data_IF_622657716155
#
_entry.id   IF_622657716155
#
_cell.length_a   1.000
_cell.length_b   1.000
_cell.length_c   1.000
_cell.angle_alpha   90.00
_cell.angle_beta   90.00
_cell.angle_gamma   90.00
#
_symmetry.space_group_name_H-M   'P 1'
#
loop_
_entity.id
_entity.type
_entity.pdbx_description
1 polymer ?
#
# COMPACT_ATOMS: atom_id res chain seq x y z
N UNK A 1 -4.22 -16.10 -6.39
CA UNK A 1 -4.47 -15.25 -4.93
C UNK A 1 -3.77 -14.61 -4.95
N UNK A 2 -3.99 -12.94 -4.93
CA UNK A 2 -2.79 -11.91 -4.43
C UNK A 2 -2.45 -12.18 -3.24
N UNK A 3 -1.26 -12.25 -2.95
CA UNK A 3 -0.28 -12.81 -2.43
C UNK A 3 1.06 -11.91 -1.92
N UNK A 4 1.44 -10.69 -0.49
CA UNK A 4 2.46 -10.89 -1.19
C UNK A 4 3.78 -11.32 -0.48
N UNK A 5 4.63 -11.70 -1.55
CA UNK A 5 5.88 -12.46 -0.86
C UNK A 5 6.64 -11.97 0.07
N UNK A 6 7.43 -13.06 0.83
CA UNK A 6 7.99 -12.13 2.12
C UNK A 6 9.26 -11.26 1.93
N UNK A 7 9.70 -11.82 0.10
CA UNK A 7 10.99 -11.51 -0.03
C UNK A 7 10.71 -10.06 -1.28
N UNK A 8 9.59 -9.95 -1.78
CA UNK A 8 9.35 -9.19 -2.36
C UNK A 8 9.51 -9.41 -3.55
N UNK A 9 10.09 -10.32 -4.19
CA UNK A 9 9.85 -11.00 -5.47
C UNK A 9 8.81 -10.17 -6.46
N UNK A 10 7.51 -10.33 -6.05
CA UNK A 10 6.09 -9.89 -6.98
C UNK A 10 5.80 -8.83 -6.54
N UNK A 11 6.45 -7.76 -5.98
CA UNK A 11 6.01 -6.27 -5.25
C UNK A 11 5.61 -5.75 -6.20
N UNK A 12 6.68 -5.70 -7.59
CA UNK A 12 4.87 -4.84 -8.24
C UNK A 12 3.92 -5.38 -9.02
N UNK A 13 4.00 -6.41 -9.12
CA UNK A 13 2.31 -7.19 -9.80
C UNK A 13 1.64 -6.94 -8.81
N UNK A 14 1.97 -7.49 -6.92
CA UNK A 14 1.29 -7.17 -6.12
C UNK A 14 0.48 -5.87 -5.69
N UNK A 15 1.30 -4.49 -6.04
CA UNK A 15 1.19 -3.38 -6.10
C UNK A 15 -0.02 -2.77 -6.75
N UNK A 16 0.44 -3.37 -8.18
CA UNK A 16 -0.50 -3.20 -9.66
C UNK A 16 -1.53 -3.71 -9.10
N UNK A 17 -2.11 -5.22 -8.90
CA UNK A 17 -3.15 -5.92 -9.06
C UNK A 17 -3.87 -5.33 -7.57
N UNK A 18 -3.45 -4.92 -6.33
CA UNK A 18 -3.90 -4.29 -5.51
C UNK A 18 -4.61 -2.99 -5.03
N UNK A 19 -4.24 -2.02 -6.05
CA UNK A 19 -4.59 -0.99 -6.37
C UNK A 19 -5.61 -0.94 -7.30
N UNK A 20 -5.62 -2.14 -8.34
CA UNK A 20 -6.94 -2.10 -9.17
C UNK A 20 -7.33 -2.62 -8.19
N UNK A 21 -7.29 -3.75 -7.83
CA UNK A 21 -9.08 -4.47 -6.67
C UNK A 21 -9.38 -3.33 -5.78
N UNK A 22 -8.44 -2.30 -5.36
CA UNK A 22 -9.22 -1.27 -4.22
C UNK A 22 -9.84 -0.68 -5.14
N UNK A 23 -9.27 -0.26 -6.43
CA UNK A 23 -10.26 0.94 -7.52
C UNK A 23 -11.39 0.63 -7.53
N UNK A 24 -11.58 -0.93 -8.36
CA UNK A 24 -12.95 -1.63 -8.18
C UNK A 24 -14.18 -2.09 -7.30
N UNK A 25 -13.07 -1.80 -6.01
CA UNK A 25 -13.78 -2.09 -5.01
C UNK A 25 -14.41 -0.65 -4.48
N UNK A 26 -13.71 0.97 -5.02
CA UNK A 26 -14.26 2.09 -4.53
C UNK A 26 -13.54 2.57 -3.07
N UNK A 27 -12.18 1.96 -3.07
CA UNK A 27 -11.65 1.90 -1.59
C UNK A 27 -10.32 2.43 -1.85
N UNK A 28 -9.78 2.75 -3.13
CA UNK A 28 -8.48 3.00 -3.39
C UNK A 28 -8.03 4.41 -2.45
N UNK A 29 -9.50 5.39 -2.16
CA UNK A 29 -9.02 6.68 -1.50
C UNK A 29 -8.64 6.45 -0.53
N UNK A 30 -8.83 5.52 0.10
CA UNK A 30 -8.67 5.43 1.54
C UNK A 30 -6.90 5.10 1.69
N UNK A 31 -6.50 4.53 0.63
CA UNK A 31 -5.06 4.19 0.49
C UNK A 31 -4.26 5.15 0.01
N UNK A 32 -4.63 5.89 -0.26
CA UNK A 32 -3.91 7.18 -1.20
C UNK A 32 -4.14 8.42 -0.39
N UNK A 33 -4.96 7.96 1.00
CA UNK A 33 -5.49 9.58 1.67
C UNK A 33 -5.96 10.38 0.52
N UNK A 34 -6.68 10.36 -0.41
CA UNK A 34 -7.37 11.27 -0.66
C UNK A 34 -9.31 11.19 -0.43
N UNK A 35 -9.44 10.36 0.97
CA UNK A 35 -10.20 9.48 1.25
C UNK A 35 -10.56 10.58 3.07
N UNK A 36 -10.29 11.41 3.48
CA UNK A 36 -10.74 12.15 5.01
C UNK A 36 -11.66 11.73 5.79
N UNK A 37 -11.47 11.48 7.48
CA UNK A 37 -12.01 11.17 8.05
C UNK A 37 -12.78 12.00 8.18
N UNK A 38 -14.29 12.31 8.81
CA UNK A 38 -15.28 13.26 8.68
C UNK A 38 -14.95 14.04 9.63
N UNK A 39 -14.94 15.66 9.63
CA UNK A 39 -14.49 15.77 10.89
C UNK A 39 -15.69 17.18 11.36
N UNK A 40 -16.02 16.95 12.61
CA UNK A 40 -17.33 17.47 13.81
C UNK A 40 -17.47 18.91 12.95
N UNK A 41 -18.75 19.23 12.68
CA UNK A 41 -19.33 20.62 12.90
C UNK A 41 -18.76 21.54 13.50
N UNK A 42 -18.46 22.83 13.67
CA UNK A 42 -18.63 23.70 14.55
C UNK A 42 -19.67 24.26 14.27
N UNK A 43 -20.23 24.21 15.69
CA UNK A 43 -21.26 25.08 16.11
C UNK A 43 -21.50 26.33 15.76
N UNK A 44 -22.41 26.93 15.21
CA UNK A 44 -22.55 28.40 15.12
C UNK A 44 -23.31 29.15 15.90
N UNK A 45 -23.11 29.69 17.22
CA UNK A 45 -23.65 29.88 18.39
C UNK A 45 -22.60 30.15 19.49
N UNK A 46 -21.35 30.13 19.39
CA UNK A 46 -20.17 30.19 20.54
C UNK A 46 -20.43 31.45 21.09
N UNK A 47 -21.68 32.70 20.92
CA UNK A 47 -21.63 33.84 21.27
C UNK A 47 -23.33 33.77 21.27
N UNK A 48 -23.38 33.62 23.19
CA UNK A 48 -24.99 34.03 23.70
C UNK A 48 -25.35 32.77 24.01
N UNK A 49 -25.72 33.07 25.44
CA UNK A 49 -26.75 32.00 26.16
C UNK A 49 -28.03 31.75 25.38
N UNK A 50 -28.29 30.61 25.16
CA UNK A 50 -29.52 30.26 24.61
C UNK A 50 -29.53 28.43 24.77
N UNK A 51 -30.51 27.48 25.63
CA UNK A 51 -30.09 26.91 25.96
C UNK A 51 -30.64 25.40 24.62
N UNK A 52 -31.13 25.94 23.86
CA UNK A 52 -31.32 25.20 22.81
C UNK A 52 -30.48 25.32 21.38
N UNK A 53 -29.48 24.09 21.05
CA UNK A 53 -29.06 23.75 19.92
C UNK A 53 -29.65 23.94 19.08
N UNK A 54 -29.72 24.72 18.04
CA UNK A 54 -30.43 24.99 16.52
C UNK A 54 -30.72 24.20 15.96
N UNK A 55 -31.75 23.66 15.26
CA UNK A 55 -32.51 22.55 14.53
C UNK A 55 -31.21 22.04 13.67
N UNK A 56 -31.01 23.02 12.99
CA UNK A 56 -30.05 23.20 11.58
C UNK A 56 -28.42 22.60 12.44
N UNK A 57 -28.10 22.54 13.24
CA UNK A 57 -26.93 22.26 14.36
C UNK A 57 -26.85 20.92 14.35
N UNK A 58 -28.04 20.52 15.07
CA UNK A 58 -28.49 19.19 15.09
C UNK A 58 -28.78 19.03 13.84
N UNK A 59 -28.96 18.70 12.83
CA UNK A 59 -29.00 18.17 11.55
C UNK A 59 -27.98 18.12 10.97
N UNK A 60 -26.76 18.61 11.23
CA UNK A 60 -25.22 18.83 10.64
C UNK A 60 -24.62 17.74 11.54
N UNK A 61 -25.43 17.61 13.23
CA UNK A 61 -24.28 16.65 13.90
C UNK A 61 -24.74 15.46 13.15
N UNK A 62 -26.15 15.17 13.15
CA UNK A 62 -26.66 13.88 12.37
C UNK A 62 -26.30 13.01 11.19
N UNK A 63 -25.66 14.32 10.50
CA UNK A 63 -25.55 14.25 8.68
C UNK A 63 -24.01 13.76 9.40
N UNK A 64 -23.08 14.30 10.26
CA UNK A 64 -21.52 13.85 10.17
C UNK A 64 -21.47 12.07 11.35
N UNK A 65 -22.54 11.68 12.12
CA UNK A 65 -22.86 10.80 12.48
C UNK A 65 -22.94 9.82 11.46
N UNK A 66 -23.46 10.13 10.94
CA UNK A 66 -23.98 9.03 9.57
C UNK A 66 -22.68 9.12 8.56
N UNK A 67 -22.09 10.33 7.84
CA UNK A 67 -20.87 10.19 7.39
C UNK A 67 -19.52 9.08 8.09
N UNK A 68 -19.41 9.43 9.39
CA UNK A 68 -18.46 8.73 10.34
C UNK A 68 -18.54 7.25 10.05
N UNK A 69 -19.53 7.13 10.92
CA UNK A 69 -19.68 5.22 10.51
C UNK A 69 -19.99 5.11 9.16
N UNK A 70 -20.25 5.41 7.95
CA UNK A 70 -19.75 5.31 6.56
C UNK A 70 -18.39 5.12 6.46
N UNK A 71 -17.61 5.99 6.46
CA UNK A 71 -16.00 6.40 6.95
C UNK A 71 -15.39 5.03 7.54
N UNK A 72 -15.67 4.94 8.74
CA UNK A 72 -14.93 3.68 9.63
C UNK A 72 -15.37 2.37 8.88
N UNK A 73 -16.78 2.15 8.36
CA UNK A 73 -16.97 0.70 7.49
C UNK A 73 -15.97 0.49 6.66
N UNK A 74 -15.70 1.33 5.78
CA UNK A 74 -14.91 1.35 4.64
C UNK A 74 -13.55 1.40 5.04
N UNK A 75 -13.39 2.31 5.77
CA UNK A 75 -11.81 1.92 7.02
C UNK A 75 -11.43 0.62 7.09
N UNK A 76 -12.35 -0.12 8.02
CA UNK A 76 -12.34 -1.37 8.03
C UNK A 76 -12.36 -2.62 7.22
N UNK A 77 -12.98 -2.08 6.16
CA UNK A 77 -13.00 -3.19 5.24
C UNK A 77 -11.43 -2.99 4.28
N UNK A 78 -10.95 -2.01 4.22
CA UNK A 78 -10.01 -1.60 3.53
C UNK A 78 -8.71 -1.46 4.27
N UNK A 79 -8.39 -2.13 5.54
CA UNK A 79 -7.67 -3.16 6.68
C UNK A 79 -7.58 -4.24 6.44
N UNK A 80 -9.05 -5.21 6.19
CA UNK A 80 -9.07 -6.28 6.10
C UNK A 80 -8.88 -6.45 4.37
N UNK A 81 -8.80 -5.87 4.04
CA UNK A 81 -8.15 -6.19 2.25
C UNK A 81 -6.67 -6.47 2.61
N UNK A 82 -5.99 -5.38 3.14
CA UNK A 82 -4.87 -5.42 3.11
C UNK A 82 -4.16 -6.47 3.79
N UNK A 83 -4.84 -6.72 5.20
CA UNK A 83 -4.44 -7.80 6.09
C UNK A 83 -4.86 -9.41 5.48
N UNK A 84 -5.25 -9.35 4.74
CA UNK A 84 -6.16 -10.93 4.06
C UNK A 84 -4.76 -11.24 3.08
N UNK A 85 -4.10 -10.12 2.48
CA UNK A 85 -3.70 -10.40 1.20
C UNK A 85 -2.10 -10.49 2.05
N UNK A 86 -1.34 -9.88 2.89
CA UNK A 86 -0.16 -10.10 3.70
C UNK A 86 0.26 -10.95 4.29
N UNK A 87 1.55 -11.74 5.00
CA UNK A 87 2.18 -12.87 5.63
C UNK A 87 2.00 -11.90 7.39
N UNK A 88 2.07 -13.01 8.31
CA UNK A 88 2.15 -12.61 9.46
C UNK A 88 3.00 -11.40 9.53
N UNK A 89 4.40 -11.63 9.66
CA UNK A 89 5.67 -10.83 9.89
C UNK A 89 5.28 -9.36 9.07
N UNK A 90 4.44 -9.09 8.25
CA UNK A 90 4.15 -8.10 7.73
C UNK A 90 2.89 -7.25 8.76
N UNK A 91 2.06 -8.13 9.24
CA UNK A 91 0.93 -7.96 9.89
C UNK A 91 1.51 -7.54 11.37
N UNK A 92 2.41 -8.13 11.64
CA UNK A 92 2.93 -7.35 12.99
C UNK A 92 3.61 -6.23 13.23
N UNK A 93 3.96 -5.71 11.99
CA UNK A 93 4.91 -4.28 11.79
C UNK A 93 3.80 -3.30 11.35
N UNK A 94 2.13 -3.58 10.80
CA UNK A 94 1.57 -2.75 10.08
C UNK A 94 0.51 -2.56 11.59
N UNK A 95 0.07 -3.69 12.08
CA UNK A 95 -1.32 -3.66 12.77
C UNK A 95 -1.36 -2.08 13.47
N UNK A 96 -0.05 -2.05 14.37
CA UNK A 96 -0.07 -0.39 14.92
C UNK A 96 -0.07 0.79 14.08
N UNK A 97 -0.51 0.58 13.24
CA UNK A 97 -0.83 1.84 12.74
C UNK A 97 -2.32 2.20 12.63
N UNK A 98 -2.74 3.55 12.76
CA UNK A 98 -3.70 4.11 13.06
C UNK A 98 -5.19 4.28 11.80
N UNK A 99 -4.56 4.05 10.51
CA UNK A 99 -5.44 4.13 9.67
C UNK A 99 -4.47 3.50 8.77
N UNK A 100 -5.51 1.95 7.98
CA UNK A 100 -5.02 1.57 6.59
C UNK A 100 -3.90 2.52 5.72
N UNK A 101 -4.04 3.75 5.42
CA UNK A 101 -3.41 4.57 4.82
C UNK A 101 -2.13 4.42 5.30
N UNK A 102 -1.76 4.31 6.44
CA UNK A 102 -0.67 4.35 7.21
C UNK A 102 0.36 2.50 6.81
N UNK A 103 -1.21 2.05 7.57
CA UNK A 103 -0.60 0.50 6.88
C UNK A 103 0.21 0.08 5.28
N UNK A 104 -0.47 0.97 4.59
CA UNK A 104 0.14 0.65 3.36
C UNK A 104 1.02 1.49 2.54
N UNK A 105 1.35 2.95 3.32
CA UNK A 105 2.22 3.32 3.25
C UNK A 105 3.92 3.04 3.91
N UNK A 106 3.50 2.09 4.87
CA UNK A 106 4.37 1.15 5.88
C UNK A 106 5.06 0.04 4.83
N UNK A 107 3.92 -0.64 4.07
CA UNK A 107 4.02 -2.02 2.63
C UNK A 107 5.04 -1.13 1.70
N UNK A 108 4.53 -0.05 1.11
CA UNK A 108 5.08 0.65 0.10
C UNK A 108 6.42 0.95 0.42
N UNK A 109 6.78 1.62 1.30
CA UNK A 109 8.11 1.93 1.91
C UNK A 109 9.01 0.78 1.95
N UNK A 110 8.49 -0.44 3.10
CA UNK A 110 9.31 -1.31 3.11
C UNK A 110 9.60 -2.19 1.52
N UNK A 111 8.82 -2.70 0.92
CA UNK A 111 8.59 -3.80 -0.16
C UNK A 111 9.49 -2.48 -1.50
N UNK A 112 9.45 -1.10 -1.39
CA UNK A 112 10.21 -0.68 -2.37
C UNK A 112 11.84 -0.53 -2.15
N UNK A 113 11.98 -0.31 -0.47
CA UNK A 113 13.41 -0.41 -0.09
C UNK A 113 14.03 -1.78 -0.65
N UNK A 114 13.18 -2.80 -0.19
CA UNK A 114 13.81 -3.99 -0.54
C UNK A 114 13.95 -4.78 -2.01
N UNK A 115 13.08 -4.35 -2.94
CA UNK A 115 13.55 -4.32 -4.46
C UNK A 115 13.93 -3.43 -4.71
N UNK A 116 14.67 -2.30 -4.28
CA UNK A 116 16.32 -1.73 -4.58
C UNK A 116 17.36 -2.77 -3.94
N UNK A 117 16.88 -3.10 -2.79
CA UNK A 117 18.22 -4.07 -2.69
C UNK A 117 18.43 -5.31 -3.30
N UNK A 118 17.59 -5.42 -3.73
CA UNK A 118 17.31 -6.81 -4.53
C UNK A 118 18.07 -6.64 -5.98
N UNK A 119 17.61 -5.07 -6.63
CA UNK A 119 18.66 -4.70 -7.77
C UNK A 119 19.87 -4.73 -7.79
N UNK A 120 19.94 -4.39 -6.18
CA UNK A 120 21.99 -4.19 -5.98
C UNK A 120 22.22 -5.49 -6.20
N UNK A 121 21.93 -6.02 -5.06
CA UNK A 121 22.42 -7.78 -5.00
C UNK A 121 22.52 -8.67 -6.48
N UNK A 122 21.80 -7.96 -6.80
CA UNK A 122 21.52 -9.24 -8.15
C UNK A 122 22.39 -8.33 -10.00
N UNK A 123 22.43 -7.26 -9.74
CA UNK A 123 23.27 -6.47 -9.86
C UNK A 123 24.63 -6.81 -9.82
N UNK A 124 25.36 -7.23 -8.74
CA UNK A 124 26.61 -7.62 -8.19
C UNK A 124 26.85 -9.30 -8.47
N UNK A 125 25.72 -10.17 -7.94
CA UNK A 125 25.41 -11.14 -8.77
C UNK A 125 26.10 -11.83 -10.05
N UNK A 126 25.14 -10.42 -11.26
CA UNK A 126 25.62 -10.58 -12.26
C UNK A 126 26.94 -10.38 -12.61
N UNK A 127 27.40 -9.37 -11.86
CA UNK A 127 28.91 -9.01 -12.05
C UNK A 127 29.63 -9.99 -11.72
N UNK A 128 29.44 -10.80 -11.01
CA UNK A 128 30.25 -11.76 -10.67
C UNK A 128 30.00 -13.39 -10.98
N UNK A 129 29.12 -13.48 -12.11
CA UNK A 129 28.98 -14.62 -12.60
C UNK A 129 30.05 -15.03 -14.12
N UNK A 130 30.24 -16.47 -13.54
CA UNK A 130 31.25 -16.37 -14.91
C UNK A 130 30.63 -17.88 -15.15
N UNK A 131 30.92 -18.08 -16.77
CA UNK A 131 30.78 -19.07 -17.36
C UNK A 131 31.99 -20.56 -16.71
N UNK A 132 31.06 -21.17 -16.30
CA UNK A 132 32.52 -22.67 -15.91
C UNK A 132 33.38 -22.68 -16.98
N UNK A 133 34.49 -23.12 -16.89
CA UNK A 133 35.42 -23.82 -17.93
C UNK A 133 34.21 -24.67 -18.66
N UNK A 134 33.98 -25.78 -18.43
CA UNK A 134 33.49 -27.11 -18.82
C UNK A 134 31.71 -26.27 -19.10
N UNK A 135 30.94 -25.23 -18.46
CA UNK A 135 29.99 -24.52 -18.55
C UNK A 135 29.33 -24.67 -20.22
N UNK A 136 27.59 -24.83 -20.21
CA UNK A 136 26.98 -25.18 -21.47
C UNK A 136 26.83 -23.25 -21.09
N UNK A 137 27.44 -22.46 -22.78
CA UNK A 137 27.19 -21.16 -22.64
C UNK A 137 26.10 -20.47 -23.14
N UNK A 138 25.28 -21.68 -23.67
CA UNK A 138 24.10 -20.90 -23.77
C UNK A 138 22.92 -21.39 -22.75
N UNK A 139 22.96 -22.41 -21.59
CA UNK A 139 22.23 -22.20 -20.47
C UNK A 139 22.86 -20.81 -19.88
N UNK A 140 24.18 -20.73 -19.89
CA UNK A 140 24.32 -18.96 -18.35
C UNK A 140 23.74 -18.09 -19.31
N UNK A 141 23.81 -17.89 -20.76
CA UNK A 141 23.27 -16.72 -21.50
C UNK A 141 21.52 -16.90 -21.13
N UNK A 142 20.73 -17.61 -21.17
CA UNK A 142 19.67 -18.20 -20.82
C UNK A 142 19.79 -17.08 -18.88
N UNK A 143 20.49 -17.83 -18.67
CA UNK A 143 20.54 -16.90 -17.17
C UNK A 143 20.42 -15.92 -16.51
N UNK A 144 21.99 -15.18 -17.46
CA UNK A 144 21.85 -13.78 -17.62
C UNK A 144 20.83 -13.16 -18.30
N UNK A 145 20.17 -13.46 -19.22
CA UNK A 145 18.58 -13.15 -19.64
C UNK A 145 17.56 -13.00 -18.49
N UNK A 146 17.03 -14.04 -17.77
CA UNK A 146 16.63 -14.20 -16.90
C UNK A 146 16.88 -13.04 -15.52
N UNK A 147 18.12 -12.67 -15.26
CA UNK A 147 18.63 -11.76 -14.30
C UNK A 147 18.33 -10.61 -14.81
N UNK A 148 18.61 -10.20 -16.27
CA UNK A 148 18.16 -8.92 -16.55
C UNK A 148 16.59 -8.54 -16.93
N UNK A 149 16.03 -9.78 -16.77
CA UNK A 149 14.34 -9.30 -17.21
C UNK A 149 14.27 -8.77 -15.27
N UNK A 150 14.51 -9.65 -14.39
CA UNK A 150 14.43 -9.17 -12.78
C UNK A 150 14.56 -7.44 -12.33
N UNK A 151 15.60 -7.53 -13.31
CA UNK A 151 16.30 -6.23 -13.02
C UNK A 151 16.04 -4.78 -13.44
N UNK A 152 15.34 -5.03 -14.76
CA UNK A 152 14.47 -4.81 -15.56
C UNK A 152 12.77 -3.94 -14.90
N UNK A 153 12.34 -5.02 -14.26
CA UNK A 153 11.03 -5.33 -13.83
C UNK A 153 11.27 -4.70 -12.08
N UNK A 154 12.59 -4.58 -11.40
CA UNK A 154 12.83 -4.19 -9.87
C UNK A 154 13.51 -2.04 -10.14
N UNK A 155 13.98 -1.94 -11.37
CA UNK A 155 14.05 -0.71 -11.79
C UNK A 155 12.92 0.15 -11.76
N UNK A 156 12.09 -0.77 -12.36
CA UNK A 156 10.38 0.33 -12.62
C UNK A 156 9.77 0.42 -11.89
N UNK A 157 9.75 -0.34 -10.15
CA UNK A 157 9.47 0.18 -9.01
C UNK A 157 10.35 1.17 -8.32
N UNK A 158 11.53 1.54 -8.46
CA UNK A 158 12.15 2.53 -7.79
C UNK A 158 11.82 3.39 -8.72
N UNK A 159 11.65 3.62 -9.93
CA UNK A 159 11.41 5.06 -10.84
C UNK A 159 10.31 5.36 -10.40
N UNK A 160 9.34 4.65 -10.43
CA UNK A 160 7.84 4.84 -9.93
C UNK A 160 7.79 5.96 -8.70
N UNK A 161 8.92 6.46 -8.20
CA UNK A 161 9.11 7.09 -6.76
C UNK A 161 9.17 8.59 -6.71
N UNK A 162 9.13 9.24 -8.16
CA UNK A 162 8.89 10.60 -8.60
C UNK A 162 7.72 10.96 -8.73
#
# INVERSE_FOLDING_TARGET
MLKLTADGSNWLTYKTQFTTAADACGILGYFNRTTSRPVAPTPAGAAGTATSVPKADQEALNAHVIALKAWETLEKKSCQLLISTIGNGLLMKVQHKPTVAEMWATVVKLYNKKTEMVVVDTELHMKNLKCADDGDVRSHLDELLLFQEKLANARKVSEDKD
#
